data_IF_237038070668
#
_entry.id   IF_237038070668
#
_cell.length_a   1.000
_cell.length_b   1.000
_cell.length_c   1.000
_cell.angle_alpha   90.00
_cell.angle_beta   90.00
_cell.angle_gamma   90.00
#
_symmetry.space_group_name_H-M   'P 1'
#
loop_
_entity.id
_entity.type
_entity.pdbx_description
1 polymer ?
#
# COMPACT_ATOMS: atom_id res chain seq x y z
N UNK A 1 6.53 -14.24 10.18
CA UNK A 1 7.71 -13.02 9.40
C UNK A 1 6.52 -12.35 8.74
N UNK A 2 6.69 -11.00 8.45
CA UNK A 2 5.77 -10.32 7.56
C UNK A 2 6.86 -9.58 6.51
N UNK A 3 5.69 -9.40 5.63
CA UNK A 3 7.11 -9.09 4.17
C UNK A 3 5.93 -7.84 3.68
N UNK A 4 6.76 -6.55 3.47
CA UNK A 4 6.20 -5.41 3.67
C UNK A 4 7.00 -5.22 2.14
N UNK A 5 5.94 -5.00 0.61
CA UNK A 5 6.07 -4.57 -0.48
C UNK A 5 6.13 -3.00 -0.64
N UNK A 6 6.71 -2.00 -0.82
CA UNK A 6 6.85 -0.82 -0.85
C UNK A 6 6.97 -0.38 -2.17
N UNK A 7 6.18 0.46 -3.10
CA UNK A 7 6.02 0.64 -4.22
C UNK A 7 5.28 1.98 -4.89
N UNK A 8 5.58 2.43 -5.95
CA UNK A 8 5.60 4.16 -6.35
C UNK A 8 6.18 4.38 -7.11
N UNK A 9 5.75 5.48 -7.71
CA UNK A 9 6.22 6.65 -8.72
C UNK A 9 7.51 7.43 -7.46
N UNK A 10 8.41 8.04 -8.87
CA UNK A 10 10.17 8.22 -8.38
C UNK A 10 9.29 9.94 -7.71
N UNK A 11 10.44 9.70 -6.61
CA UNK A 11 9.51 10.96 -5.73
C UNK A 11 8.25 10.59 -5.15
N UNK A 12 8.24 9.62 -4.92
CA UNK A 12 6.75 9.63 -3.89
C UNK A 12 7.26 9.25 -2.60
N UNK A 13 8.17 8.94 -2.26
CA UNK A 13 8.89 8.91 -0.66
C UNK A 13 9.19 7.60 -0.35
N UNK A 14 9.23 6.87 -1.38
CA UNK A 14 9.86 5.24 -0.84
C UNK A 14 10.85 4.82 -0.51
N UNK A 15 12.26 5.76 -0.22
CA UNK A 15 13.29 6.11 0.23
C UNK A 15 12.73 6.05 1.83
N UNK A 16 12.24 7.26 1.85
CA UNK A 16 11.44 7.86 3.56
C UNK A 16 10.47 6.59 4.17
N UNK A 17 10.00 5.66 3.40
CA UNK A 17 9.05 4.75 3.45
C UNK A 17 9.88 3.11 4.42
N UNK A 18 10.53 3.15 3.62
CA UNK A 18 11.66 1.82 3.97
C UNK A 18 12.59 2.61 5.02
N UNK A 19 13.29 3.52 5.10
CA UNK A 19 13.63 4.47 6.12
C UNK A 19 13.32 3.98 7.41
N UNK A 20 11.74 4.36 7.30
CA UNK A 20 10.91 4.35 8.62
C UNK A 20 10.16 3.03 9.25
N UNK A 21 10.72 2.13 8.01
CA UNK A 21 10.64 0.65 8.38
C UNK A 21 11.68 -0.20 9.23
N UNK A 22 13.03 0.54 8.19
CA UNK A 22 14.33 -0.04 9.06
C UNK A 22 14.38 0.17 10.58
N UNK A 23 14.30 1.48 10.65
CA UNK A 23 13.60 1.80 11.91
C UNK A 23 13.09 1.24 13.39
N UNK A 24 12.14 0.50 12.72
CA UNK A 24 11.36 -0.57 13.30
C UNK A 24 11.93 -1.55 13.51
N UNK A 25 12.72 -2.05 12.52
CA UNK A 25 13.40 -3.53 12.95
C UNK A 25 13.24 -4.69 11.58
N UNK A 26 12.55 -3.61 10.37
CA UNK A 26 12.37 -4.47 9.43
C UNK A 26 13.91 -4.71 8.85
N UNK A 27 14.03 -5.72 8.01
CA UNK A 27 15.21 -5.78 6.44
C UNK A 27 14.95 -5.17 5.64
N UNK A 28 15.31 -4.12 5.50
CA UNK A 28 15.00 -3.10 4.06
C UNK A 28 15.97 -3.40 2.75
N UNK A 29 15.06 -3.78 1.85
CA UNK A 29 16.22 -3.80 0.78
C UNK A 29 15.47 -2.91 -0.72
N UNK A 30 16.27 -2.48 -0.88
CA UNK A 30 15.78 -1.26 -2.12
C UNK A 30 16.42 -1.49 -3.58
N UNK A 31 14.87 -1.45 -4.55
CA UNK A 31 15.52 -1.72 -5.39
C UNK A 31 15.53 -3.69 -6.10
N UNK A 32 14.30 -4.31 -5.32
CA UNK A 32 14.74 -5.24 -5.33
C UNK A 32 13.86 -5.73 -6.49
N UNK A 33 14.56 -7.04 -7.25
CA UNK A 33 14.25 -7.69 -8.66
C UNK A 33 12.54 -8.25 -7.91
N UNK A 34 11.47 -7.84 -8.28
CA UNK A 34 10.27 -8.73 -8.71
C UNK A 34 10.37 -10.40 -8.77
N UNK A 35 11.42 -11.09 -9.52
CA UNK A 35 11.87 -11.92 -9.90
C UNK A 35 12.23 -12.63 -8.65
N UNK A 36 13.01 -11.71 -8.12
CA UNK A 36 13.98 -12.86 -6.45
C UNK A 36 13.08 -13.14 -5.72
N UNK A 37 11.35 -12.66 -5.70
CA UNK A 37 11.24 -12.72 -4.27
C UNK A 37 10.40 -13.88 -3.40
N UNK A 38 10.49 -15.15 -4.19
CA UNK A 38 10.07 -16.04 -3.87
C UNK A 38 11.28 -16.74 -3.45
N UNK A 39 12.42 -16.91 -4.06
CA UNK A 39 13.32 -17.69 -3.70
C UNK A 39 14.23 -17.17 -2.76
N UNK A 40 13.67 -15.66 -2.31
CA UNK A 40 14.20 -15.20 -1.25
C UNK A 40 13.33 -15.60 0.44
N UNK A 41 11.97 -15.67 -0.10
CA UNK A 41 11.10 -15.80 1.24
C UNK A 41 11.54 -17.38 1.22
N UNK A 42 12.01 -18.48 0.28
CA UNK A 42 12.32 -20.02 0.47
C UNK A 42 13.00 -20.00 1.57
N UNK A 43 14.46 -19.23 0.94
CA UNK A 43 15.98 -19.51 1.75
C UNK A 43 15.90 -18.80 3.34
N UNK A 44 14.99 -17.88 3.14
CA UNK A 44 14.79 -17.13 4.72
C UNK A 44 13.94 -18.10 5.79
N UNK A 45 12.74 -18.94 4.78
CA UNK A 45 12.49 -19.90 5.61
C UNK A 45 13.28 -21.02 5.91
N UNK A 46 13.92 -21.66 4.91
CA UNK A 46 14.71 -22.56 5.29
C UNK A 46 16.26 -22.35 6.65
N UNK A 47 16.09 -21.56 6.31
CA UNK A 47 17.29 -20.61 7.08
C UNK A 47 16.60 -20.16 8.41
N UNK A 48 15.63 -20.61 9.18
CA UNK A 48 14.82 -20.16 10.60
C UNK A 48 14.85 -19.08 10.79
N UNK A 49 15.02 -17.94 9.63
CA UNK A 49 14.97 -16.56 9.79
C UNK A 49 13.80 -15.80 9.95
N UNK A 50 13.36 -15.42 11.10
CA UNK A 50 11.97 -14.41 11.54
C UNK A 50 12.53 -13.51 11.37
N UNK A 51 12.99 -12.78 10.91
CA UNK A 51 12.85 -11.26 10.81
C UNK A 51 11.96 -10.94 9.81
N UNK A 52 11.34 -9.34 10.16
CA UNK A 52 10.10 -9.13 8.82
C UNK A 52 11.27 -8.33 8.03
N UNK A 53 10.44 -8.52 6.97
CA UNK A 53 11.17 -7.98 5.58
C UNK A 53 10.41 -6.99 4.65
N UNK A 54 11.23 -6.22 4.47
CA UNK A 54 10.62 -4.79 3.82
C UNK A 54 11.32 -4.73 1.75
N UNK A 55 10.81 -4.71 0.83
CA UNK A 55 11.12 -4.78 0.12
C UNK A 55 10.68 -3.83 -1.08
N UNK A 56 11.61 -3.13 -2.12
CA UNK A 56 11.09 -1.87 -2.49
C UNK A 56 10.94 -2.15 -3.94
N UNK A 57 9.80 -2.51 -4.64
CA UNK A 57 9.67 -2.85 -6.13
C UNK A 57 9.33 -1.25 -6.66
N UNK A 58 10.01 -0.99 -7.84
CA UNK A 58 9.12 0.67 -8.64
C UNK A 58 9.71 0.01 -10.13
N UNK A 59 9.32 1.60 -10.82
CA UNK A 59 9.67 0.92 -12.23
C UNK A 59 11.00 0.59 -13.10
N UNK A 60 12.22 0.63 -11.75
CA UNK A 60 13.49 -0.33 -12.47
C UNK A 60 13.59 -1.90 -12.84
N UNK A 61 11.88 -2.12 -12.07
CA UNK A 61 12.22 -3.55 -12.53
C UNK A 61 11.93 -3.81 -14.03
N UNK A 62 12.02 -5.12 -14.04
CA UNK A 62 11.42 -5.47 -15.74
C UNK A 62 9.86 -5.38 -15.86
N UNK A 63 9.31 -4.90 -16.79
CA UNK A 63 7.89 -4.89 -17.08
C UNK A 63 7.39 -6.02 -16.66
N UNK A 64 7.90 -6.92 -17.61
CA UNK A 64 7.12 -8.60 -17.54
C UNK A 64 7.49 -8.72 -16.14
N UNK A 65 8.54 -8.99 -14.79
CA UNK A 65 8.32 -9.42 -13.70
C UNK A 65 7.28 -8.58 -12.95
N UNK A 66 7.08 -7.22 -13.29
CA UNK A 66 5.89 -6.70 -12.88
C UNK A 66 4.32 -6.71 -12.90
N UNK A 67 4.48 -7.28 -14.19
CA UNK A 67 3.31 -7.87 -14.82
C UNK A 67 2.73 -9.36 -14.14
N UNK A 68 3.88 -10.16 -13.70
CA UNK A 68 4.01 -11.39 -12.98
C UNK A 68 3.96 -11.08 -11.43
N UNK A 69 4.27 -10.17 -11.18
CA UNK A 69 3.29 -10.13 -9.47
C UNK A 69 2.17 -10.17 -8.72
N UNK A 70 1.03 -10.43 -9.50
CA UNK A 70 -0.04 -10.95 -8.99
C UNK A 70 0.14 -12.71 -8.57
N UNK A 71 0.30 -12.62 -9.38
CA UNK A 71 0.59 -14.68 -9.61
C UNK A 71 1.95 -14.56 -8.54
N UNK A 72 2.61 -13.87 -8.64
CA UNK A 72 4.16 -14.43 -7.28
C UNK A 72 3.54 -14.47 -6.36
N UNK A 73 2.64 -12.79 -6.05
CA UNK A 73 2.31 -12.92 -4.53
C UNK A 73 0.80 -13.93 -4.31
N UNK A 74 0.31 -14.15 -5.37
CA UNK A 74 -0.33 -15.38 -4.69
C UNK A 74 0.34 -16.58 -4.37
N UNK A 75 1.10 -16.81 -4.87
CA UNK A 75 1.69 -18.67 -4.61
C UNK A 75 2.10 -17.88 -3.05
N UNK A 76 2.72 -17.00 -2.29
CA UNK A 76 3.04 -16.50 -1.04
C UNK A 76 2.12 -16.50 0.07
N UNK A 77 0.83 -15.58 -0.62
CA UNK A 77 -0.43 -15.98 0.14
C UNK A 77 -0.91 -17.31 0.73
N UNK A 78 -0.74 -18.21 -0.61
CA UNK A 78 -1.11 -19.47 -0.38
C UNK A 78 -0.59 -20.38 0.91
N UNK A 79 1.06 -20.23 0.95
CA UNK A 79 1.80 -20.40 2.01
C UNK A 79 1.83 -20.04 3.46
N UNK A 80 1.04 -18.88 3.73
CA UNK A 80 0.33 -18.03 5.12
C UNK A 80 1.52 -17.30 5.26
N UNK A 81 1.95 -16.62 4.24
CA UNK A 81 2.68 -15.42 4.59
C UNK A 81 1.99 -14.03 4.65
N UNK A 82 1.83 -13.29 5.46
CA UNK A 82 1.21 -12.20 5.76
C UNK A 82 2.29 -10.94 5.23
N UNK A 83 1.34 -10.67 3.99
CA UNK A 83 2.53 -9.88 2.36
C UNK A 83 0.95 -8.25 2.59
N UNK A 84 2.30 -7.60 2.90
CA UNK A 84 0.86 -5.99 2.54
C UNK A 84 1.53 -5.53 1.77
N UNK A 85 1.24 -4.50 0.28
CA UNK A 85 1.87 -3.98 -0.57
C UNK A 85 1.38 -2.74 0.07
N UNK A 86 1.95 -1.39 -0.19
CA UNK A 86 2.08 0.01 0.27
C UNK A 86 2.56 0.76 -0.93
N UNK A 87 1.57 1.52 -1.67
CA UNK A 87 1.76 1.93 -3.07
C UNK A 87 1.70 3.58 -2.56
N UNK A 88 2.82 4.34 -3.16
CA UNK A 88 3.08 5.44 -2.32
C UNK A 88 2.69 6.61 -3.52
N UNK A 89 2.15 7.53 -4.08
CA UNK A 89 1.98 8.20 -4.75
C UNK A 89 2.19 9.81 -4.67
N UNK A 90 2.19 11.33 -5.98
CA UNK A 90 1.99 12.16 -5.75
C UNK A 90 0.99 13.24 -6.87
N UNK A 91 1.22 13.89 -6.69
CA UNK A 91 0.70 14.62 -8.33
C UNK A 91 1.87 15.06 -8.92
N UNK A 92 2.27 15.11 -10.33
CA UNK A 92 3.11 14.49 -11.08
C UNK A 92 4.09 15.96 -11.36
N UNK A 93 3.40 17.11 -10.86
CA UNK A 93 4.09 18.38 -10.69
C UNK A 93 4.76 18.31 -9.54
N UNK A 94 4.31 18.02 -8.23
CA UNK A 94 4.99 17.38 -6.89
C UNK A 94 5.91 16.61 -7.30
N UNK A 95 6.14 15.25 -7.54
CA UNK A 95 6.99 14.60 -8.02
C UNK A 95 8.52 15.02 -8.63
N UNK A 96 7.84 15.70 -9.56
CA UNK A 96 8.74 16.42 -10.90
C UNK A 96 9.93 17.65 -9.56
N UNK A 97 9.08 18.27 -9.07
CA UNK A 97 10.08 18.66 -8.32
C UNK A 97 10.34 18.69 -7.09
N UNK A 98 10.20 17.61 -6.24
CA UNK A 98 10.75 16.46 -5.05
C UNK A 98 11.73 15.82 -6.17
N UNK A 99 12.10 14.93 -7.42
CA UNK A 99 13.31 14.51 -7.59
C UNK A 99 13.65 15.12 -8.53
N UNK A 100 13.56 16.80 -9.21
CA UNK A 100 14.50 17.24 -9.58
C UNK A 100 15.35 17.86 -8.58
N UNK A 101 15.11 17.89 -6.97
CA UNK A 101 15.95 18.32 -5.79
C UNK A 101 16.86 17.32 -5.67
N UNK A 102 16.76 15.89 -5.89
CA UNK A 102 17.89 14.52 -5.22
C UNK A 102 18.83 14.64 -6.63
N UNK A 103 19.24 16.41 -7.32
CA UNK A 103 20.29 16.21 -8.46
C UNK A 103 20.59 14.55 -9.24
N UNK A 104 20.09 13.45 -9.10
CA UNK A 104 20.36 11.57 -9.57
C UNK A 104 19.30 12.27 -11.42
N UNK A 105 20.01 11.42 -11.87
CA UNK A 105 19.54 11.26 -13.52
C UNK A 105 18.42 10.36 -13.33
N UNK A 106 17.24 10.62 -13.98
CA UNK A 106 16.10 9.25 -13.78
C UNK A 106 16.54 8.07 -14.29
N UNK A 107 16.35 6.97 -14.01
CA UNK A 107 16.78 5.48 -14.69
C UNK A 107 15.79 5.60 -16.11
N UNK A 108 15.06 6.12 -16.01
CA UNK A 108 14.24 5.81 -17.70
C UNK A 108 14.48 7.00 -18.09
N UNK A 109 15.18 7.99 -18.16
CA UNK A 109 15.35 9.23 -19.31
C UNK A 109 16.64 8.92 -20.28
N UNK A 110 16.13 8.44 -21.22
CA UNK A 110 16.61 8.23 -22.33
C UNK A 110 17.05 9.54 -23.15
N UNK A 111 18.39 9.62 -23.64
CA UNK A 111 18.67 11.03 -24.64
C UNK A 111 17.43 11.90 -25.19
N UNK A 112 16.41 11.62 -25.70
CA UNK A 112 15.33 11.57 -26.36
C UNK A 112 13.98 11.99 -25.47
N UNK A 113 13.35 11.80 -23.73
CA UNK A 113 12.89 12.10 -23.10
C UNK A 113 12.68 12.91 -21.94
N UNK A 114 11.86 14.03 -22.04
CA UNK A 114 11.86 14.78 -20.64
C UNK A 114 11.60 14.22 -19.14
N UNK A 115 11.73 14.58 -18.29
CA UNK A 115 11.58 14.22 -16.62
C UNK A 115 10.03 14.20 -16.61
N UNK A 116 9.08 14.82 -16.88
CA UNK A 116 8.02 14.50 -17.27
C UNK A 116 7.02 13.59 -17.79
N UNK A 117 7.90 13.23 -19.02
CA UNK A 117 7.47 12.11 -19.66
C UNK A 117 7.55 10.78 -19.22
N UNK A 118 9.26 10.64 -18.75
CA UNK A 118 9.85 9.45 -18.15
C UNK A 118 8.98 9.43 -16.22
N UNK A 119 8.12 10.12 -15.79
CA UNK A 119 7.91 10.13 -15.12
C UNK A 119 5.99 9.59 -14.92
N UNK A 120 5.36 9.89 -16.14
CA UNK A 120 4.22 10.00 -16.47
C UNK A 120 3.85 8.23 -17.36
N UNK A 121 5.44 8.00 -17.75
CA UNK A 121 5.59 6.63 -17.79
C UNK A 121 5.77 5.35 -16.87
N UNK A 122 6.22 6.20 -15.97
CA UNK A 122 5.80 5.34 -14.63
C UNK A 122 4.90 4.57 -14.09
N UNK A 123 4.15 5.65 -14.20
CA UNK A 123 2.31 5.53 -14.20
C UNK A 123 2.16 3.95 -14.68
N UNK A 124 2.51 4.30 -16.10
CA UNK A 124 1.66 3.12 -16.89
C UNK A 124 2.33 1.78 -16.33
N UNK A 125 3.94 1.49 -16.19
CA UNK A 125 4.47 0.54 -15.93
C UNK A 125 4.41 0.20 -14.47
N UNK A 126 3.63 1.23 -13.49
CA UNK A 126 3.63 0.43 -12.28
C UNK A 126 2.03 0.35 -11.99
N UNK A 127 1.03 0.21 -13.18
CA UNK A 127 -0.21 0.20 -13.09
C UNK A 127 -0.95 -1.31 -12.22
N UNK A 128 -0.29 -2.37 -12.60
CA UNK A 128 -0.33 -3.02 -12.37
C UNK A 128 -0.08 -3.21 -10.52
N UNK A 129 1.21 -2.81 -10.36
CA UNK A 129 1.31 -2.31 -8.65
C UNK A 129 0.34 -1.89 -8.15
N UNK A 130 0.19 -1.01 -8.11
CA UNK A 130 -0.59 0.26 -7.83
C UNK A 130 -2.18 -0.56 -8.19
N UNK A 131 -2.77 -1.64 -8.36
CA UNK A 131 -3.72 -2.10 -8.66
C UNK A 131 -3.80 -2.95 -7.19
N UNK A 132 -3.05 -3.56 -6.89
CA UNK A 132 -2.84 -4.97 -6.17
C UNK A 132 -2.16 -3.87 -4.54
N UNK A 133 -2.04 -2.88 -4.75
CA UNK A 133 -2.31 -2.32 -3.61
C UNK A 133 -3.14 -2.25 -1.86
N UNK A 134 -2.45 -2.81 -1.26
CA UNK A 134 -3.74 -2.82 0.18
C UNK A 134 -3.90 -1.57 0.54
N UNK A 135 -2.73 -0.68 0.55
CA UNK A 135 -2.54 0.79 1.07
C UNK A 135 -1.87 1.62 -0.20
N UNK A 136 -2.97 2.34 -0.38
CA UNK A 136 -2.45 3.97 -1.21
C UNK A 136 -2.61 4.63 -0.45
N UNK A 137 -1.43 5.48 -0.45
CA UNK A 137 -0.78 6.93 0.25
C UNK A 137 -0.75 8.14 -1.51
N UNK A 138 -1.58 8.71 -0.92
CA UNK A 138 -0.95 10.10 -1.51
C UNK A 138 -0.40 11.56 -0.62
N UNK A 139 0.45 11.39 -0.48
CA UNK A 139 2.00 12.16 -0.31
C UNK A 139 2.30 13.75 -0.82
N UNK A 140 1.34 13.85 -1.91
CA UNK A 140 1.08 15.25 -2.97
C UNK A 140 1.37 16.49 -1.50
N UNK A 141 0.76 16.44 -0.12
CA UNK A 141 0.74 17.52 0.66
C UNK A 141 1.95 17.15 2.16
N UNK A 142 2.33 15.46 1.82
CA UNK A 142 3.03 15.52 3.47
C UNK A 142 4.34 15.49 3.00
N UNK A 143 4.47 15.93 4.60
CA UNK A 143 6.30 16.53 4.64
C UNK A 143 6.36 15.01 4.99
N UNK A 144 8.13 14.78 4.67
CA UNK A 144 9.28 13.73 5.31
C UNK A 144 8.92 13.14 6.78
N UNK A 145 8.56 14.10 7.65
CA UNK A 145 8.27 13.70 9.01
C UNK A 145 6.59 12.90 9.20
N UNK A 146 5.82 13.37 8.55
CA UNK A 146 4.56 13.51 8.39
C UNK A 146 4.09 11.60 7.84
N UNK A 147 5.14 11.58 6.56
CA UNK A 147 4.86 10.28 6.07
C UNK A 147 5.80 9.16 6.63
N UNK A 148 6.80 9.44 7.48
CA UNK A 148 7.73 8.03 8.45
C UNK A 148 6.25 7.65 10.07
N UNK A 149 5.35 9.20 10.01
CA UNK A 149 4.31 8.98 11.32
C UNK A 149 3.35 8.25 10.27
N UNK A 150 2.72 8.19 9.54
CA UNK A 150 1.60 7.83 8.65
C UNK A 150 2.43 6.48 8.39
N UNK A 151 3.05 6.00 8.15
CA UNK A 151 4.15 4.28 8.00
C UNK A 151 3.51 3.60 8.97
N UNK A 152 4.49 4.55 10.41
CA UNK A 152 4.67 3.82 11.45
C UNK A 152 3.22 3.43 11.80
N UNK A 153 2.10 4.29 11.91
CA UNK A 153 0.75 4.33 12.38
C UNK A 153 0.01 3.22 11.64
N UNK A 154 0.13 3.18 9.98
CA UNK A 154 -0.70 2.45 9.12
C UNK A 154 -0.58 0.67 8.57
N UNK A 155 1.04 0.70 8.97
CA UNK A 155 1.56 -0.41 8.38
C UNK A 155 2.15 -1.33 9.43
N UNK A 156 2.66 -0.42 10.31
CA UNK A 156 3.49 -1.21 12.17
C UNK A 156 3.00 -1.47 12.70
N UNK A 157 1.73 -0.42 13.03
CA UNK A 157 0.93 -0.47 14.25
C UNK A 157 -0.45 -0.40 13.70
N UNK A 158 -0.71 -1.48 13.27
CA UNK A 158 -1.77 -2.39 13.11
C UNK A 158 -2.23 -3.18 14.47
N UNK A 159 -2.13 -2.17 15.51
CA UNK A 159 -3.01 -2.30 16.26
C UNK A 159 -4.43 -2.57 16.10
N UNK A 160 -4.96 -3.65 15.91
CA UNK A 160 -6.45 -4.12 15.53
C UNK A 160 -7.45 -3.35 16.29
N UNK A 161 -7.46 -1.90 16.18
CA UNK A 161 -8.54 -1.52 15.89
C UNK A 161 -9.24 -1.75 14.61
N UNK A 162 -10.15 -2.76 14.28
CA UNK A 162 -10.81 -2.99 13.14
C UNK A 162 -12.09 -2.19 14.01
N UNK A 163 -12.71 -1.57 12.85
CA UNK A 163 -14.21 -0.89 13.25
C UNK A 163 -15.20 -1.47 13.67
N UNK A 164 -15.24 -2.05 14.63
CA UNK A 164 -16.48 -3.02 15.03
C UNK A 164 -17.81 -2.25 15.05
N UNK A 165 -18.49 -2.26 13.46
CA UNK A 165 -19.56 -2.02 13.36
C UNK A 165 -20.86 -3.02 14.01
N UNK A 166 -21.73 -2.34 15.23
CA UNK A 166 -22.87 -2.94 15.74
C UNK A 166 -24.25 -2.56 14.60
N UNK A 167 -24.79 -3.61 14.00
CA UNK A 167 -25.77 -3.30 13.79
C UNK A 167 -27.03 -3.58 14.77
N UNK A 168 -28.12 -2.76 14.71
CA UNK A 168 -28.99 -3.11 15.89
C UNK A 168 -30.39 -2.38 15.35
N UNK A 169 -31.45 -3.22 15.52
CA UNK A 169 -32.73 -3.36 15.21
C UNK A 169 -33.48 -2.43 16.23
N UNK A 170 -34.08 -1.56 16.09
CA UNK A 170 -35.01 -1.20 17.17
C UNK A 170 -36.32 -0.91 16.46
N UNK A 171 -37.67 -0.77 17.77
CA UNK A 171 -39.12 -0.33 17.26
C UNK A 171 -38.84 1.16 18.27
N UNK A 172 -39.32 1.91 17.47
CA UNK A 172 -39.56 3.54 17.89
C UNK A 172 -40.15 3.70 19.30
N UNK A 173 -41.50 2.62 19.15
CA UNK A 173 -42.42 2.35 20.60
C UNK A 173 -41.64 2.51 22.03
N UNK A 174 -40.53 2.00 21.78
CA UNK A 174 -39.68 1.60 22.76
C UNK A 174 -38.44 2.66 22.63
N UNK A 175 -38.41 3.73 21.50
CA UNK A 175 -37.61 4.94 22.05
C UNK A 175 -36.18 4.30 21.18
N UNK A 176 -35.67 5.32 21.03
CA UNK A 176 -34.35 4.99 20.14
C UNK A 176 -32.81 4.43 21.28
N UNK A 177 -32.25 3.83 20.72
CA UNK A 177 -30.96 3.29 22.03
C UNK A 177 -30.34 4.25 21.91
N UNK A 178 -29.83 4.72 23.30
CA UNK A 178 -29.16 5.79 24.02
C UNK A 178 -27.56 6.04 23.24
N UNK A 179 -26.91 4.90 22.67
CA UNK A 179 -26.00 4.47 22.00
C UNK A 179 -25.72 4.39 20.72
N UNK A 180 -26.62 5.22 19.92
CA UNK A 180 -26.81 4.88 18.97
C UNK A 180 -25.83 6.16 18.08
N UNK A 181 -25.01 6.06 17.14
CA UNK A 181 -24.44 7.04 16.71
C UNK A 181 -25.42 7.76 15.08
N UNK A 182 -26.05 6.67 14.68
CA UNK A 182 -26.41 6.88 13.34
C UNK A 182 -28.25 5.91 13.38
N UNK A 183 -29.16 6.56 13.07
CA UNK A 183 -30.38 6.08 13.01
C UNK A 183 -31.03 6.02 11.63
N UNK A 184 -31.42 5.07 11.18
CA UNK A 184 -32.11 5.08 9.94
C UNK A 184 -34.18 4.62 10.15
N UNK A 185 -34.12 5.51 9.75
CA UNK A 185 -36.08 5.27 9.66
C UNK A 185 -36.26 4.35 8.70
N UNK A 186 -36.89 3.23 8.77
CA UNK A 186 -37.43 2.73 7.98
C UNK A 186 -38.64 2.28 7.89
N UNK A 187 -39.77 3.36 8.62
CA UNK A 187 -41.34 3.43 8.08
C UNK A 187 -42.09 3.18 6.87
N UNK A 188 -41.35 4.09 6.11
CA UNK A 188 -41.50 4.16 4.72
C UNK A 188 -41.93 2.91 3.80
N UNK A 189 -41.42 1.91 4.39
CA UNK A 189 -40.57 0.66 3.60
C UNK A 189 -41.79 -0.13 3.27
N UNK A 190 -42.09 -0.76 2.45
CA UNK A 190 -43.25 -1.95 2.40
C UNK A 190 -43.42 -2.53 3.36
N UNK A 191 -44.49 -2.73 4.00
CA UNK A 191 -45.08 -2.74 5.40
C UNK A 191 -45.70 -4.51 5.26
N UNK A 192 -44.35 -5.21 5.64
CA UNK A 192 -44.76 -7.16 5.74
C UNK A 192 -46.22 -7.09 6.03
N UNK A 193 -46.59 -6.69 7.06
CA UNK A 193 -47.91 -7.24 7.58
C UNK A 193 -49.33 -6.66 6.69
N UNK A 194 -49.03 -6.29 5.46
CA UNK A 194 -50.24 -6.12 4.69
C UNK A 194 -50.07 -7.15 3.17
N UNK A 195 -49.60 -8.40 3.67
CA UNK A 195 -49.40 -9.54 2.67
C UNK A 195 -49.49 -10.55 3.43
N UNK A 196 -51.10 -11.39 3.50
CA UNK A 196 -51.41 -12.28 4.09
C UNK A 196 -51.02 -13.55 3.18
#
# INVERSE_FOLDING_TARGET
MKLIVISGRSGSGKSTALHALEDEGFSCIDNFPAGLLEPLIQSSSEAEIVQDLAVCIDARNVPKDLEQLPERLSALDQIGLDVQIVFLDALGDILIQRFSETRRRHPLTHVTQDLREAIDAEREVLAVVSELADLQIDTTTLTAAELVVMIKTRVINKSAKSISLLFRSFAFKTGVPIDSDFVFDVRCLPNPYWQK
#
